data_IF_168539359788
#
_entry.id   IF_168539359788
#
_cell.length_a   1.000
_cell.length_b   1.000
_cell.length_c   1.000
_cell.angle_alpha   90.00
_cell.angle_beta   90.00
_cell.angle_gamma   90.00
#
_symmetry.space_group_name_H-M   'P 1'
#
loop_
_entity.id
_entity.type
_entity.pdbx_description
1 polymer ?
#
# COMPACT_ATOMS: atom_id res chain seq x y z
N UNK A 1 3.41 -44.82 30.43
CA UNK A 1 3.66 -43.38 28.77
C UNK A 1 4.86 -43.60 27.94
N UNK A 2 5.51 -44.52 27.72
CA UNK A 2 6.79 -45.39 26.96
C UNK A 2 5.95 -45.40 25.36
N UNK A 3 4.60 -46.09 25.47
CA UNK A 3 3.61 -46.18 24.08
C UNK A 3 2.98 -44.99 23.93
N UNK A 4 2.39 -44.23 24.52
CA UNK A 4 1.89 -43.02 24.35
C UNK A 4 2.82 -41.88 23.25
N UNK A 5 3.96 -42.18 23.62
CA UNK A 5 4.93 -40.98 22.88
C UNK A 5 5.70 -41.62 21.50
N UNK A 6 5.42 -43.30 21.17
CA UNK A 6 6.52 -43.94 20.19
C UNK A 6 4.63 -43.83 19.01
N UNK A 7 3.63 -43.98 19.96
CA UNK A 7 2.45 -43.40 18.74
C UNK A 7 2.13 -41.78 18.41
N UNK A 8 2.92 -41.36 19.14
CA UNK A 8 3.10 -40.11 18.86
C UNK A 8 3.99 -39.27 17.64
N UNK A 9 5.24 -39.92 18.21
CA UNK A 9 6.52 -40.24 17.21
C UNK A 9 5.72 -40.06 16.16
N UNK A 10 5.35 -41.85 15.63
CA UNK A 10 5.15 -42.12 14.02
C UNK A 10 4.14 -41.60 13.61
N UNK A 11 2.85 -40.93 14.24
CA UNK A 11 2.07 -39.89 13.69
C UNK A 11 2.45 -38.34 13.20
N UNK A 12 3.82 -38.20 13.55
CA UNK A 12 4.55 -36.91 13.36
C UNK A 12 5.47 -37.36 12.11
N UNK A 13 5.93 -38.44 12.18
CA UNK A 13 7.07 -39.09 10.82
C UNK A 13 5.80 -39.36 9.94
N UNK A 14 4.25 -39.90 9.95
CA UNK A 14 3.77 -40.05 8.83
C UNK A 14 2.95 -38.49 8.19
N UNK A 15 2.88 -37.62 9.40
CA UNK A 15 2.62 -36.32 8.37
C UNK A 15 3.55 -35.79 7.98
N UNK A 16 4.94 -35.83 8.05
CA UNK A 16 5.93 -35.35 7.89
C UNK A 16 6.23 -36.01 6.40
N UNK A 17 5.98 -37.15 6.38
CA UNK A 17 5.78 -38.30 4.85
C UNK A 17 4.69 -37.79 4.03
N UNK A 18 3.52 -37.64 4.27
CA UNK A 18 2.62 -37.49 3.65
C UNK A 18 2.87 -35.70 2.90
N UNK A 19 3.33 -34.91 3.97
CA UNK A 19 4.17 -33.18 3.09
C UNK A 19 4.99 -33.42 2.08
N UNK A 20 5.78 -34.16 2.48
CA UNK A 20 7.20 -34.62 1.51
C UNK A 20 6.57 -35.22 -0.13
N UNK A 21 5.87 -36.12 0.52
CA UNK A 21 5.14 -36.77 -0.62
C UNK A 21 3.86 -36.06 -1.40
N UNK A 22 3.32 -35.21 -1.05
CA UNK A 22 2.66 -34.32 -2.16
C UNK A 22 3.27 -32.98 -2.53
N UNK A 23 4.28 -32.40 -2.16
CA UNK A 23 5.20 -31.97 -2.74
C UNK A 23 5.94 -32.36 -3.63
N UNK A 24 6.14 -33.52 -3.93
CA UNK A 24 6.45 -34.79 -5.05
C UNK A 24 5.70 -35.06 -5.89
N UNK A 25 4.85 -34.82 -5.73
CA UNK A 25 3.27 -35.29 -6.65
C UNK A 25 3.21 -33.71 -7.24
N UNK A 26 3.27 -32.75 -6.52
CA UNK A 26 3.39 -31.20 -7.11
C UNK A 26 4.49 -30.65 -8.10
N UNK A 27 5.69 -31.37 -7.87
CA UNK A 27 7.12 -31.00 -8.50
C UNK A 27 6.95 -32.26 -9.83
N UNK A 28 6.25 -33.34 -10.03
CA UNK A 28 6.12 -34.33 -10.82
C UNK A 28 4.98 -33.83 -11.68
N UNK A 29 3.74 -32.97 -11.51
CA UNK A 29 3.07 -32.58 -12.39
C UNK A 29 3.33 -30.94 -13.56
N UNK A 30 4.42 -30.09 -11.90
CA UNK A 30 5.06 -29.03 -12.92
C UNK A 30 6.05 -29.53 -14.14
N UNK A 31 7.00 -30.46 -13.89
CA UNK A 31 7.79 -31.40 -14.72
C UNK A 31 6.81 -31.72 -16.11
N UNK A 32 5.91 -32.48 -16.01
CA UNK A 32 5.10 -33.10 -16.95
C UNK A 32 4.46 -32.22 -18.05
N UNK A 33 3.83 -31.02 -17.20
CA UNK A 33 3.34 -29.86 -17.78
C UNK A 33 4.43 -29.04 -18.36
N UNK A 34 5.70 -28.62 -17.92
CA UNK A 34 6.68 -27.86 -18.48
C UNK A 34 7.69 -28.85 -19.84
N UNK A 35 7.33 -29.92 -19.67
CA UNK A 35 7.54 -30.80 -20.51
C UNK A 35 6.49 -31.06 -22.33
N UNK A 36 5.01 -30.54 -21.74
CA UNK A 36 4.33 -30.95 -23.18
C UNK A 36 3.94 -32.21 -23.19
N UNK A 37 4.44 -33.21 -22.14
CA UNK A 37 4.35 -34.35 -22.37
C UNK A 37 2.72 -35.05 -22.77
N UNK A 38 2.48 -35.44 -24.04
CA UNK A 38 1.07 -35.77 -24.15
C UNK A 38 0.24 -36.52 -23.02
N UNK A 39 -1.10 -36.07 -22.72
CA UNK A 39 -1.92 -37.04 -21.64
C UNK A 39 -3.03 -36.90 -22.66
N UNK A 40 -3.68 -38.04 -23.03
CA UNK A 40 -4.90 -38.33 -23.79
C UNK A 40 -6.25 -37.92 -22.44
N UNK A 41 -6.91 -36.94 -22.90
CA UNK A 41 -7.78 -36.51 -22.24
C UNK A 41 -7.60 -35.46 -20.98
N UNK A 42 -6.48 -34.63 -20.51
CA UNK A 42 -6.12 -33.83 -19.86
C UNK A 42 -6.34 -32.77 -19.60
N UNK A 43 -8.27 -32.23 -19.53
CA UNK A 43 -8.65 -30.79 -18.96
C UNK A 43 -7.61 -29.97 -18.26
N UNK A 44 -7.03 -30.71 -17.70
CA UNK A 44 -5.96 -29.64 -16.42
C UNK A 44 -4.98 -29.46 -17.55
N UNK A 45 -4.30 -29.77 -17.92
CA UNK A 45 -3.61 -29.06 -18.52
C UNK A 45 -3.96 -27.69 -19.19
N UNK A 46 -4.86 -28.04 -20.00
CA UNK A 46 -6.07 -26.75 -20.70
C UNK A 46 -6.22 -25.38 -19.53
N UNK A 47 -6.58 -26.04 -18.54
CA UNK A 47 -6.69 -25.00 -17.66
C UNK A 47 -6.01 -24.46 -16.84
N UNK A 48 -4.84 -25.04 -16.83
CA UNK A 48 -3.68 -24.81 -16.31
C UNK A 48 -2.83 -23.43 -17.29
N UNK A 49 -2.85 -24.02 -18.49
CA UNK A 49 -2.35 -22.78 -19.90
C UNK A 49 -3.34 -21.42 -20.12
N UNK A 50 -4.68 -22.16 -19.94
CA UNK A 50 -5.70 -20.56 -19.51
C UNK A 50 -4.98 -19.88 -18.86
N UNK A 51 -5.41 -20.54 -16.99
CA UNK A 51 -4.70 -19.53 -16.35
C UNK A 51 -3.24 -18.91 -16.41
N UNK A 52 -2.50 -19.36 -16.73
CA UNK A 52 -1.29 -18.73 -17.15
C UNK A 52 -0.77 -17.76 -18.22
N UNK A 53 -2.03 -18.02 -19.39
CA UNK A 53 -1.94 -17.03 -19.78
C UNK A 53 -2.74 -15.40 -19.62
N UNK A 54 -3.37 -15.88 -18.11
CA UNK A 54 -4.13 -14.46 -17.91
C UNK A 54 -3.51 -13.75 -16.85
N UNK A 55 -2.35 -14.52 -16.04
CA UNK A 55 -1.39 -13.64 -15.17
C UNK A 55 -0.27 -12.82 -16.23
N UNK A 56 0.21 -12.34 -17.06
CA UNK A 56 0.52 -11.50 -17.68
C UNK A 56 0.14 -10.20 -18.14
N UNK A 57 -1.08 -10.67 -18.91
CA UNK A 57 -2.03 -9.78 -18.98
C UNK A 57 -2.59 -8.82 -17.86
N UNK A 58 -3.17 -9.14 -16.85
CA UNK A 58 -2.94 -8.85 -15.73
C UNK A 58 -1.87 -8.10 -14.95
N UNK A 59 -0.77 -8.48 -14.86
CA UNK A 59 0.62 -7.76 -14.70
C UNK A 59 0.86 -6.78 -15.38
N UNK A 60 0.45 -6.47 -16.81
CA UNK A 60 0.87 -5.81 -17.96
C UNK A 60 -0.36 -4.45 -17.99
N UNK A 61 -1.84 -4.79 -17.38
CA UNK A 61 -2.30 -3.68 -17.36
C UNK A 61 -2.13 -2.96 -15.82
N UNK A 62 -1.14 -3.33 -14.98
CA UNK A 62 -1.05 -3.40 -13.94
C UNK A 62 0.05 -2.14 -13.86
N UNK A 63 1.49 -2.83 -14.87
CA UNK A 63 2.11 -1.83 -15.04
C UNK A 63 1.82 -0.23 -15.81
N UNK A 64 0.85 -0.65 -17.01
CA UNK A 64 0.43 0.27 -17.63
C UNK A 64 -0.20 1.37 -16.75
N UNK A 65 -1.00 0.92 -15.99
CA UNK A 65 -1.50 1.94 -14.91
C UNK A 65 -0.28 3.10 -14.22
N UNK A 66 0.39 1.69 -13.65
CA UNK A 66 1.56 2.57 -13.16
C UNK A 66 2.48 3.65 -13.66
N UNK A 67 2.42 3.57 -14.72
CA UNK A 67 3.39 3.68 -15.84
C UNK A 67 2.13 5.65 -16.29
N UNK A 68 1.48 5.58 -16.21
CA UNK A 68 0.46 6.26 -16.17
C UNK A 68 0.35 7.03 -15.24
N UNK A 69 0.31 6.71 -13.74
CA UNK A 69 0.23 7.46 -13.03
C UNK A 69 2.08 8.46 -12.63
N UNK A 70 2.89 7.55 -12.63
CA UNK A 70 3.98 7.93 -12.37
C UNK A 70 4.18 9.24 -13.52
N UNK A 71 4.09 9.11 -14.83
CA UNK A 71 3.86 10.10 -15.73
C UNK A 71 2.81 11.76 -15.91
N UNK A 72 1.62 11.12 -14.75
CA UNK A 72 1.02 12.49 -13.84
C UNK A 72 1.74 12.43 -13.34
N UNK A 73 2.25 11.96 -12.57
CA UNK A 73 3.02 13.08 -10.83
C UNK A 73 4.35 13.48 -11.46
N UNK A 74 5.07 13.01 -12.14
CA UNK A 74 6.01 14.02 -12.57
C UNK A 74 5.68 14.99 -13.95
N UNK A 75 4.67 15.47 -14.22
CA UNK A 75 3.66 16.26 -15.25
C UNK A 75 3.45 17.27 -14.16
N UNK A 76 2.49 16.83 -13.01
CA UNK A 76 2.35 18.19 -12.11
C UNK A 76 3.64 18.91 -11.43
N UNK A 77 4.90 18.15 -11.09
CA UNK A 77 5.78 18.89 -10.38
C UNK A 77 6.28 19.87 -11.86
N UNK A 78 6.19 19.41 -12.78
CA UNK A 78 6.54 20.13 -13.87
C UNK A 78 5.87 21.09 -14.05
N UNK A 79 4.50 20.96 -14.05
CA UNK A 79 3.62 22.13 -14.02
C UNK A 79 3.73 23.45 -12.72
N UNK A 80 3.96 22.74 -11.80
CA UNK A 80 4.31 23.87 -10.06
C UNK A 80 5.75 24.56 -10.93
N UNK A 81 6.52 23.56 -11.38
CA UNK A 81 7.88 24.52 -11.75
C UNK A 81 7.45 25.55 -12.75
N UNK A 82 6.35 24.86 -13.97
CA UNK A 82 6.44 26.16 -15.01
C UNK A 82 5.76 27.50 -14.49
N UNK A 83 4.78 26.93 -13.13
CA UNK A 83 3.78 28.64 -12.50
C UNK A 83 4.57 29.06 -12.20
N UNK A 84 5.78 28.92 -11.44
CA UNK A 84 6.99 29.02 -10.39
C UNK A 84 7.62 30.58 -11.70
N UNK A 85 8.50 29.93 -12.86
CA UNK A 85 8.74 30.41 -13.69
C UNK A 85 7.83 31.54 -14.33
N UNK A 86 6.57 31.12 -14.32
CA UNK A 86 5.45 32.34 -15.16
C UNK A 86 5.81 33.44 -13.91
N UNK A 87 5.65 33.06 -13.32
CA UNK A 87 5.45 34.19 -12.00
C UNK A 87 6.80 35.39 -11.80
N UNK A 88 7.78 34.48 -12.09
CA UNK A 88 9.09 35.22 -12.10
C UNK A 88 9.27 36.20 -13.47
N UNK A 89 9.25 35.29 -14.54
CA UNK A 89 8.99 36.25 -15.79
C UNK A 89 8.29 37.53 -16.21
N UNK A 90 6.49 37.40 -15.12
CA UNK A 90 5.28 38.16 -14.76
C UNK A 90 6.00 39.47 -13.77
N UNK A 91 7.32 39.20 -13.04
CA UNK A 91 7.30 39.45 -12.43
C UNK A 91 8.80 40.68 -12.81
N UNK A 92 9.54 40.31 -13.48
CA UNK A 92 10.36 40.62 -14.51
C UNK A 92 9.58 41.66 -15.62
N UNK A 93 8.83 41.19 -16.29
CA UNK A 93 7.90 41.82 -17.15
C UNK A 93 7.53 43.41 -16.38
N UNK A 94 7.42 43.61 -15.14
CA UNK A 94 6.59 44.40 -14.30
C UNK A 94 7.98 45.27 -14.12
N UNK A 95 9.05 44.72 -14.20
CA UNK A 95 9.93 45.85 -13.87
C UNK A 95 10.66 46.42 -15.60
N UNK A 96 10.27 45.84 -15.90
CA UNK A 96 10.39 46.59 -17.69
C UNK A 96 9.40 47.16 -18.29
N UNK A 97 7.95 47.06 -18.12
CA UNK A 97 7.28 48.25 -17.94
C UNK A 97 7.16 49.35 -17.27
N UNK A 98 8.20 49.58 -16.04
CA UNK A 98 8.56 50.56 -15.18
C UNK A 98 9.44 51.38 -15.97
N UNK A 99 10.61 50.75 -16.53
CA UNK A 99 11.76 51.05 -17.06
C UNK A 99 10.97 51.86 -18.67
N UNK A 100 10.27 51.01 -18.99
CA UNK A 100 9.36 52.04 -20.51
C UNK A 100 8.99 52.96 -20.21
N UNK A 101 7.96 52.81 -19.25
CA UNK A 101 7.82 54.07 -18.73
C UNK A 101 7.99 55.53 -18.59
N UNK A 102 8.95 55.12 -17.86
CA UNK A 102 10.39 56.28 -17.97
C UNK A 102 10.78 56.84 -19.10
N UNK A 103 11.43 55.67 -19.55
CA UNK A 103 12.13 56.38 -20.81
C UNK A 103 10.52 56.72 -21.79
N UNK A 104 9.76 56.47 -21.82
CA UNK A 104 8.47 57.00 -22.75
C UNK A 104 8.17 58.52 -22.36
N UNK A 105 8.35 58.90 -20.98
CA UNK A 105 7.96 60.00 -20.33
C UNK A 105 9.19 60.95 -21.14
N UNK A 106 10.36 60.56 -20.36
CA UNK A 106 11.43 61.60 -21.29
C UNK A 106 11.36 62.10 -22.68
N UNK A 107 10.83 61.52 -23.57
CA UNK A 107 11.04 61.06 -24.82
C UNK A 107 9.60 61.09 -25.61
N UNK A 108 8.22 61.39 -24.56
CA UNK A 108 7.03 60.82 -25.91
C UNK A 108 7.01 62.16 -26.99
N UNK A 109 6.18 61.75 -27.61
CA UNK A 109 6.29 62.31 -28.97
C UNK A 109 5.13 63.08 -29.05
N UNK A 110 4.46 63.38 -30.75
CA UNK A 110 3.03 63.81 -30.97
C UNK A 110 2.64 62.05 -31.14
N UNK A 111 3.36 61.39 -31.80
CA UNK A 111 2.54 59.85 -32.21
C UNK A 111 2.01 59.01 -31.17
N UNK A 112 2.86 58.97 -29.70
CA UNK A 112 2.68 58.08 -28.56
C UNK A 112 1.67 58.81 -27.92
N UNK A 113 1.32 60.61 -28.30
CA UNK A 113 0.08 61.46 -26.96
C UNK A 113 -0.83 61.33 -28.53
N UNK A 114 -0.83 60.62 -29.51
CA UNK A 114 -2.47 60.38 -30.40
C UNK A 114 -3.13 59.12 -30.02
N UNK A 115 -2.71 58.02 -28.86
CA UNK A 115 -3.59 57.08 -28.16
C UNK A 115 -3.84 57.73 -26.32
N UNK A 116 -5.15 57.62 -26.79
CA UNK A 116 -5.82 58.65 -25.19
C UNK A 116 -5.26 58.26 -24.42
N UNK A 117 -4.93 56.79 -23.66
CA UNK A 117 -4.52 56.51 -22.51
C UNK A 117 -3.41 56.57 -22.73
N UNK A 118 -2.40 56.45 -23.61
CA UNK A 118 -1.06 57.08 -23.06
C UNK A 118 -1.03 58.74 -22.87
N UNK A 119 -1.95 59.46 -23.27
CA UNK A 119 -1.97 61.39 -23.25
C UNK A 119 -2.56 61.31 -21.84
N UNK A 120 -3.74 60.31 -21.22
CA UNK A 120 -3.98 60.63 -19.89
C UNK A 120 -3.19 60.26 -18.82
N UNK A 121 -2.19 58.89 -19.19
CA UNK A 121 -1.16 58.89 -18.17
C UNK A 121 -0.01 59.58 -18.07
N UNK A 122 0.24 60.19 -19.38
CA UNK A 122 1.31 61.04 -19.31
C UNK A 122 1.06 62.51 -18.95
N UNK A 123 -0.09 63.00 -18.84
CA UNK A 123 -0.68 64.24 -18.34
C UNK A 123 -1.03 63.68 -16.99
N UNK A 124 -1.50 62.65 -16.09
CA UNK A 124 -1.38 62.11 -14.63
C UNK A 124 -0.14 62.46 -14.43
N UNK A 125 0.93 61.57 -15.12
CA UNK A 125 2.43 61.93 -14.39
C UNK A 125 2.63 63.54 -14.46
N UNK A 126 2.71 64.45 -15.47
CA UNK A 126 3.03 65.77 -15.38
C UNK A 126 2.74 66.75 -14.32
N UNK A 127 1.14 66.25 -13.96
CA UNK A 127 0.27 66.75 -12.95
C UNK A 127 1.52 66.28 -11.46
N UNK A 128 1.86 65.04 -11.31
CA UNK A 128 2.40 64.36 -10.64
C UNK A 128 3.78 64.83 -10.06
N UNK A 129 4.50 65.10 -11.09
CA UNK A 129 5.60 65.57 -11.23
C UNK A 129 5.72 66.75 -10.91
N UNK A 130 4.57 68.23 -11.04
CA UNK A 130 4.14 69.17 -10.29
C UNK A 130 4.13 69.35 -9.21
N UNK A 131 2.95 68.26 -8.57
CA UNK A 131 3.03 68.16 -7.53
C UNK A 131 4.32 67.72 -6.39
N UNK A 132 5.04 67.16 -6.81
CA UNK A 132 6.41 66.40 -6.23
C UNK A 132 7.09 67.48 -5.77
N UNK A 133 7.24 68.71 -6.94
CA UNK A 133 7.97 69.38 -7.28
C UNK A 133 7.56 70.54 -5.98
N UNK A 134 6.37 70.88 -6.02
CA UNK A 134 5.79 71.75 -4.73
C UNK A 134 6.08 70.86 -3.78
N UNK A 135 5.68 70.01 -3.53
CA UNK A 135 5.86 69.66 -2.21
C UNK A 135 7.35 69.15 -1.63
N UNK A 136 8.65 69.05 -2.42
CA UNK A 136 9.94 69.16 -2.11
C UNK A 136 10.37 70.58 -1.53
N UNK A 137 9.42 71.57 -2.38
CA UNK A 137 10.38 73.44 -2.13
C UNK A 137 9.17 73.03 -0.65
N UNK A 138 7.86 72.98 -0.72
CA UNK A 138 7.67 73.39 0.40
C UNK A 138 8.00 72.56 1.98
N UNK A 139 8.26 71.17 1.72
CA UNK A 139 9.72 70.66 2.55
C UNK A 139 11.15 71.15 2.66
N UNK A 140 11.69 72.04 1.81
CA UNK A 140 12.94 72.39 1.55
C UNK A 140 12.65 73.81 2.35
N UNK A 141 11.51 75.07 2.31
CA UNK A 141 11.37 76.38 2.89
C UNK A 141 10.61 76.10 4.51
N UNK A 142 10.06 74.77 4.69
CA UNK A 142 9.58 74.49 6.03
C UNK A 142 11.11 73.78 6.72
N UNK A 143 11.60 73.40 6.44
CA UNK A 143 13.08 73.20 6.71
C UNK A 143 14.20 74.02 7.02
N UNK A 144 14.40 75.10 6.42
CA UNK A 144 15.47 75.86 6.02
C UNK A 144 15.15 77.38 6.53
N UNK A 145 13.67 77.56 6.82
CA UNK A 145 12.79 78.84 8.02
C UNK A 145 13.08 79.36 9.17
N UNK A 146 13.74 80.54 9.06
CA UNK A 146 13.67 81.16 10.32
C UNK A 146 13.00 81.09 11.25
N UNK A 147 12.11 80.74 11.21
CA UNK A 147 10.68 80.74 12.26
C UNK A 147 10.96 79.32 13.53
N UNK A 148 12.06 78.77 13.18
CA UNK A 148 12.06 77.44 13.76
C UNK A 148 12.51 77.46 15.54
N UNK A 149 12.61 79.00 15.52
CA UNK A 149 12.82 79.63 16.56
C UNK A 149 11.83 79.53 18.38
N UNK A 150 10.48 79.25 17.75
CA UNK A 150 9.14 79.16 18.54
C UNK A 150 9.21 78.36 19.15
N UNK A 151 8.86 77.88 20.48
CA UNK A 151 8.88 76.86 21.33
C UNK A 151 7.63 76.07 20.73
N UNK A 152 6.81 76.37 20.42
CA UNK A 152 5.21 76.12 19.78
C UNK A 152 5.85 75.13 18.31
N UNK A 153 6.40 76.02 17.60
CA UNK A 153 6.97 75.76 16.78
C UNK A 153 7.77 74.43 16.84
N UNK A 154 8.50 74.42 17.95
CA UNK A 154 9.91 73.25 17.68
C UNK A 154 8.89 72.09 18.16
N UNK A 155 7.84 72.18 18.55
CA UNK A 155 6.68 70.77 18.89
C UNK A 155 6.18 70.27 18.13
N UNK A 156 5.65 71.36 16.61
CA UNK A 156 4.66 70.73 15.59
C UNK A 156 5.78 70.54 14.54
N UNK A 157 6.62 70.91 14.30
CA UNK A 157 7.46 70.77 13.23
C UNK A 157 7.87 69.16 12.58
N UNK A 158 8.12 68.13 13.80
CA UNK A 158 7.96 66.73 13.36
C UNK A 158 6.95 66.08 12.60
N UNK A 159 5.50 66.38 12.85
CA UNK A 159 4.31 66.72 12.62
C UNK A 159 4.17 66.62 10.90
N UNK A 160 4.18 68.17 10.88
CA UNK A 160 4.36 68.81 9.43
C UNK A 160 5.34 68.08 8.59
N UNK A 161 6.49 68.06 8.79
CA UNK A 161 7.87 67.49 8.17
C UNK A 161 7.17 65.74 7.88
N UNK A 162 6.75 65.10 8.52
CA UNK A 162 6.58 64.02 8.70
C UNK A 162 5.00 64.02 7.34
N UNK A 163 4.26 65.04 7.60
CA UNK A 163 2.66 64.93 6.63
C UNK A 163 3.43 65.28 5.45
N UNK A 164 4.66 65.68 5.06
CA UNK A 164 4.70 66.16 4.08
C UNK A 164 5.97 65.03 2.96
N UNK A 165 6.86 64.38 3.62
CA UNK A 165 7.12 63.15 3.39
C UNK A 165 6.54 62.28 3.62
N UNK A 166 5.20 61.88 3.92
CA UNK A 166 4.15 60.87 3.62
C UNK A 166 3.61 61.03 2.56
N UNK A 167 3.00 62.86 2.11
CA UNK A 167 2.66 63.00 0.97
C UNK A 167 3.96 62.91 -0.49
N UNK A 168 4.86 63.14 -0.13
CA UNK A 168 6.15 62.80 -1.39
C UNK A 168 6.12 61.41 -1.88
N UNK A 169 5.85 60.70 -0.77
CA UNK A 169 5.78 58.90 -0.53
C UNK A 169 4.60 58.62 -1.43
N UNK A 170 3.75 58.78 -0.89
CA UNK A 170 2.49 58.82 -1.57
C UNK A 170 1.97 58.96 -3.29
N UNK A 171 2.74 60.58 -3.46
CA UNK A 171 2.91 60.97 -4.88
C UNK A 171 4.10 59.70 -5.69
N UNK A 172 5.41 59.52 -5.18
CA UNK A 172 5.69 58.76 -5.72
C UNK A 172 5.80 57.62 -6.11
N UNK A 173 4.85 56.59 -5.01
CA UNK A 173 3.97 55.79 -5.17
C UNK A 173 3.10 55.34 -6.30
N UNK A 174 2.10 56.83 -6.53
CA UNK A 174 1.21 56.66 -7.50
C UNK A 174 1.84 56.91 -9.24
N UNK A 175 3.10 57.71 -8.98
CA UNK A 175 4.11 58.49 -10.52
C UNK A 175 4.65 56.40 -10.67
N UNK A 176 5.26 55.80 -10.30
CA UNK A 176 5.65 54.64 -10.12
C UNK A 176 5.06 53.92 -10.87
N UNK A 177 3.47 53.66 -10.17
CA UNK A 177 2.00 52.98 -10.84
C UNK A 177 1.92 53.51 -12.34
N UNK A 178 1.73 54.89 -12.31
CA UNK A 178 1.50 55.58 -13.79
C UNK A 178 2.65 55.04 -14.64
N UNK A 179 3.82 55.22 -14.16
CA UNK A 179 4.81 54.81 -15.03
C UNK A 179 4.93 53.42 -15.74
N UNK A 180 4.55 52.85 -14.94
CA UNK A 180 4.69 51.23 -15.07
C UNK A 180 3.04 50.67 -15.93
N UNK A 181 1.98 51.45 -15.49
CA UNK A 181 0.92 51.33 -17.08
C UNK A 181 1.43 51.77 -17.85
N UNK A 182 1.82 53.29 -18.23
CA UNK A 182 2.92 53.86 -19.18
C UNK A 182 3.28 52.84 -20.47
N UNK A 183 4.34 51.82 -19.50
CA UNK A 183 4.93 51.37 -19.67
C UNK A 183 4.58 49.73 -20.85
N UNK A 184 3.21 49.33 -20.00
CA UNK A 184 2.47 48.62 -20.31
C UNK A 184 1.46 48.72 -21.67
N UNK A 185 0.81 49.82 -21.58
CA UNK A 185 0.09 50.50 -22.45
C UNK A 185 0.19 50.31 -23.53
N UNK A 186 1.92 51.16 -23.84
CA UNK A 186 2.90 51.23 -24.91
C UNK A 186 3.28 50.04 -25.28
N UNK A 187 3.89 49.09 -24.33
CA UNK A 187 3.84 47.66 -25.27
C UNK A 187 3.35 46.60 -25.81
N UNK A 188 2.12 46.56 -25.22
CA UNK A 188 0.56 46.49 -25.62
C UNK A 188 0.06 46.83 -27.05
N UNK A 189 0.92 48.06 -27.80
CA UNK A 189 0.53 48.85 -28.49
C UNK A 189 1.60 48.31 -29.85
N UNK A 190 1.49 47.48 -30.98
CA UNK A 190 2.35 46.93 -31.37
C UNK A 190 2.69 48.24 -32.80
N UNK A 191 1.79 48.68 -32.87
CA UNK A 191 1.95 50.23 -33.90
C UNK A 191 3.54 51.04 -32.91
N UNK A 192 2.88 51.42 -32.13
CA UNK A 192 4.21 52.31 -31.90
C UNK A 192 5.62 51.47 -31.01
N UNK A 193 5.84 50.26 -30.99
CA UNK A 193 7.03 49.62 -30.45
C UNK A 193 7.62 49.32 -32.05
N UNK A 194 6.91 48.65 -32.89
CA UNK A 194 7.18 48.54 -34.56
C UNK A 194 7.76 50.24 -35.10
N UNK A 195 7.26 51.18 -35.13
CA UNK A 195 7.94 52.46 -35.34
C UNK A 195 9.10 53.13 -34.44
N UNK A 196 9.50 52.33 -33.55
CA UNK A 196 10.42 52.95 -32.45
C UNK A 196 11.97 53.23 -33.02
N UNK A 197 12.69 54.36 -32.67
CA UNK A 197 14.26 54.69 -33.35
C UNK A 197 14.65 54.81 -32.57
N UNK A 198 14.04 55.41 -31.30
CA UNK A 198 15.18 55.82 -29.64
C UNK A 198 15.97 54.44 -29.29
N UNK A 199 17.40 54.38 -29.48
CA UNK A 199 18.02 53.52 -28.93
C UNK A 199 17.80 52.77 -27.86
N UNK A 200 17.11 53.83 -26.17
CA UNK A 200 17.54 53.67 -25.50
C UNK A 200 16.30 52.51 -24.86
N UNK A 201 15.13 53.16 -26.10
CA UNK A 201 14.23 52.10 -25.60
C UNK A 201 13.82 51.20 -26.51
N UNK A 202 14.77 50.81 -27.39
CA UNK A 202 14.77 49.27 -28.34
C UNK A 202 15.87 48.45 -27.43
N UNK A 203 16.36 49.33 -26.55
CA UNK A 203 17.42 47.93 -25.31
C UNK A 203 16.21 47.25 -24.80
N UNK A 204 15.48 48.06 -24.01
CA UNK A 204 14.36 47.88 -22.81
C UNK A 204 12.91 47.44 -23.68
N UNK A 205 12.91 47.00 -25.07
CA UNK A 205 12.22 46.52 -25.62
C UNK A 205 12.40 45.24 -25.99
N UNK A 206 13.48 44.86 -26.40
CA UNK A 206 14.17 43.69 -26.80
C UNK A 206 14.61 42.97 -25.31
N UNK A 207 14.75 43.18 -24.40
CA UNK A 207 14.42 42.77 -23.04
C UNK A 207 12.98 41.83 -22.89
N UNK A 208 12.42 43.05 -23.06
CA UNK A 208 10.63 42.55 -23.40
C UNK A 208 10.59 41.01 -23.77
N UNK A 209 10.57 41.88 -25.20
CA UNK A 209 10.24 40.59 -26.30
C UNK A 209 11.08 39.03 -25.86
N UNK A 210 12.50 39.63 -25.18
CA UNK A 210 12.65 37.80 -24.48
C UNK A 210 11.69 37.82 -23.57
N UNK A 211 11.68 38.65 -22.96
CA UNK A 211 10.46 37.93 -21.43
C UNK A 211 8.93 37.62 -22.14
N UNK A 212 8.58 37.95 -22.89
CA UNK A 212 7.72 37.38 -23.60
C UNK A 212 7.48 36.39 -24.10
N UNK A 213 8.81 36.26 -25.17
CA UNK A 213 9.31 34.91 -26.02
C UNK A 213 9.08 33.94 -24.53
N UNK A 214 9.21 33.91 -23.84
CA UNK A 214 10.25 33.18 -22.33
C UNK A 214 8.50 32.54 -21.98
N UNK A 215 7.39 33.67 -21.59
CA UNK A 215 6.58 33.76 -21.43
C UNK A 215 5.29 33.00 -22.13
N UNK A 216 5.24 33.19 -23.37
CA UNK A 216 4.65 32.20 -24.28
C UNK A 216 5.14 30.66 -24.73
N UNK A 217 6.75 30.20 -24.14
CA UNK A 217 7.27 29.05 -24.57
C UNK A 217 6.72 28.22 -22.94
N UNK A 218 6.63 29.16 -21.57
CA UNK A 218 6.38 28.72 -20.31
C UNK A 218 4.54 27.86 -20.34
N UNK A 219 4.01 28.98 -21.41
CA UNK A 219 2.40 29.01 -20.99
C UNK A 219 2.22 27.85 -22.34
N UNK A 220 3.26 27.42 -23.19
CA UNK A 220 2.80 26.27 -24.55
C UNK A 220 3.15 25.11 -23.79
N UNK A 221 4.21 25.41 -22.55
CA UNK A 221 4.62 23.62 -22.10
C UNK A 221 3.70 23.60 -21.18
N UNK A 222 3.13 24.36 -20.33
CA UNK A 222 1.82 24.48 -19.45
C UNK A 222 0.97 23.44 -19.79
N UNK A 223 -0.06 23.97 -21.31
CA UNK A 223 -0.51 23.56 -22.03
C UNK A 223 -0.39 22.19 -22.40
N UNK A 224 0.82 21.59 -22.78
CA UNK A 224 1.08 20.49 -23.17
C UNK A 224 1.20 19.20 -21.92
N UNK A 225 1.32 19.98 -20.87
CA UNK A 225 1.64 19.28 -19.39
C UNK A 225 0.39 19.02 -19.18
N UNK A 226 -0.30 20.05 -19.09
CA UNK A 226 -2.17 19.57 -18.43
C UNK A 226 -2.73 19.04 -19.53
N UNK A 227 -2.66 19.18 -20.89
CA UNK A 227 -2.97 17.67 -21.88
C UNK A 227 -2.65 16.66 -21.51
N UNK A 228 -1.08 16.59 -21.28
CA UNK A 228 -0.70 14.86 -21.00
C UNK A 228 -1.28 14.55 -19.44
N UNK A 229 -1.42 15.06 -18.51
CA UNK A 229 -1.95 14.99 -16.95
C UNK A 229 -3.46 14.39 -17.83
N UNK A 230 -4.02 15.68 -18.35
CA UNK A 230 -5.59 15.04 -18.90
C UNK A 230 -6.35 13.62 -19.40
N UNK A 231 -5.39 13.59 -20.08
CA UNK A 231 -5.18 12.42 -21.40
C UNK A 231 -4.46 10.64 -20.81
N UNK A 232 -3.41 10.81 -19.50
CA UNK A 232 -3.54 10.25 -18.58
C UNK A 232 -4.45 9.45 -17.61
N UNK A 233 -5.33 10.87 -16.99
CA UNK A 233 -6.54 10.77 -15.80
C UNK A 233 -7.18 9.96 -16.74
N UNK A 234 -8.07 10.02 -18.00
CA UNK A 234 -8.40 9.42 -18.53
C UNK A 234 -8.29 8.18 -18.86
N UNK A 235 -7.29 7.53 -19.13
CA UNK A 235 -6.43 6.77 -19.39
C UNK A 235 -6.70 5.87 -17.95
N UNK A 236 -6.32 6.37 -17.04
CA UNK A 236 -6.20 5.46 -15.58
C UNK A 236 -8.02 5.25 -15.23
N UNK A 237 -8.92 6.62 -15.54
CA UNK A 237 -10.42 6.01 -15.41
C UNK A 237 -11.32 5.11 -16.08
N UNK A 238 -10.54 5.14 -17.45
CA UNK A 238 -10.89 4.25 -18.53
C UNK A 238 -10.48 2.55 -18.12
N UNK A 239 -9.42 2.37 -17.48
CA UNK A 239 -8.82 1.52 -16.92
C UNK A 239 -9.05 0.66 -15.92
N UNK A 240 -9.40 1.69 -14.78
CA UNK A 240 -9.94 1.42 -13.55
C UNK A 240 -11.75 1.28 -13.09
N UNK A 241 -12.49 1.57 -14.60
CA UNK A 241 -14.06 1.24 -14.28
C UNK A 241 -14.41 2.10 -13.42
N UNK A 242 -13.74 3.47 -13.38
CA UNK A 242 -13.97 4.59 -12.41
C UNK A 242 -13.32 4.09 -10.81
N UNK A 243 -13.32 3.30 -10.31
CA UNK A 243 -12.39 2.87 -9.14
C UNK A 243 -11.67 3.69 -8.71
N UNK A 244 -10.90 3.43 -7.60
CA UNK A 244 -9.54 3.84 -6.78
C UNK A 244 -8.44 3.42 -7.05
N UNK A 245 -7.50 4.15 -7.98
CA UNK A 245 -6.69 3.23 -8.35
C UNK A 245 -6.05 2.03 -7.25
N UNK A 246 -5.55 2.60 -6.42
CA UNK A 246 -5.04 1.76 -5.17
C UNK A 246 -6.00 0.30 -5.13
N UNK A 247 -7.32 0.59 -4.92
CA UNK A 247 -8.38 -0.74 -5.03
C UNK A 247 -8.01 -1.60 -6.34
N UNK A 248 -7.57 -0.87 -7.78
CA UNK A 248 -7.44 -1.26 -9.04
C UNK A 248 -5.95 -2.33 -8.12
N UNK A 249 -5.01 -2.02 -8.04
CA UNK A 249 -3.72 -2.76 -7.28
C UNK A 249 -4.36 -3.74 -6.62
N UNK A 250 -5.00 -3.62 -5.93
CA UNK A 250 -5.31 -4.36 -4.63
C UNK A 250 -5.87 -5.56 -5.45
N UNK A 251 -6.66 -5.15 -6.27
CA UNK A 251 -7.37 -6.87 -7.06
C UNK A 251 -6.76 -7.24 -7.77
N UNK A 252 -5.86 -6.44 -8.89
CA UNK A 252 -4.89 -7.12 -9.76
C UNK A 252 -3.53 -8.10 -8.65
N UNK A 253 -3.36 -7.65 -7.66
CA UNK A 253 -2.26 -8.52 -7.02
C UNK A 253 -2.91 -10.27 -6.32
N UNK A 254 -4.68 -9.56 -6.16
CA UNK A 254 -5.13 -10.54 -5.48
C UNK A 254 -5.80 -11.84 -6.43
N UNK A 255 -5.93 -11.05 -8.00
CA UNK A 255 -6.34 -12.15 -8.59
C UNK A 255 -5.10 -12.76 -9.59
N UNK A 256 -3.87 -12.52 -9.34
CA UNK A 256 -2.34 -12.94 -9.86
C UNK A 256 -2.31 -13.72 -8.75
N UNK A 257 -2.58 -13.46 -7.55
CA UNK A 257 -2.25 -14.58 -6.15
C UNK A 257 -3.12 -15.80 -6.36
N UNK A 258 -4.35 -15.38 -6.66
CA UNK A 258 -5.50 -16.52 -6.70
C UNK A 258 -5.59 -17.32 -8.00
N UNK A 259 -4.95 -16.76 -8.95
CA UNK A 259 -4.70 -17.68 -10.37
C UNK A 259 -3.20 -18.64 -9.89
N UNK A 260 -2.05 -18.18 -9.31
CA UNK A 260 -1.10 -18.54 -9.00
C UNK A 260 -1.72 -20.03 -8.32
N UNK A 261 -2.19 -19.68 -7.19
CA UNK A 261 -2.55 -20.80 -6.27
C UNK A 261 -3.49 -21.71 -6.97
N UNK A 262 -4.15 -21.48 -7.49
CA UNK A 262 -5.52 -22.27 -8.45
C UNK A 262 -4.20 -23.31 -9.34
N UNK A 263 -3.28 -22.33 -10.13
CA UNK A 263 -1.98 -23.43 -11.18
C UNK A 263 -1.11 -24.39 -10.68
N UNK A 264 -0.94 -23.86 -8.76
CA UNK A 264 0.00 -24.93 -8.01
C UNK A 264 -1.45 -26.22 -7.63
N UNK A 265 -2.48 -26.15 -7.36
CA UNK A 265 -3.19 -26.81 -7.18
C UNK A 265 -3.86 -27.58 -8.13
N UNK A 266 -4.02 -27.04 -9.11
CA UNK A 266 -3.95 -27.79 -10.91
C UNK A 266 -2.81 -28.93 -11.00
N UNK A 267 -1.39 -28.08 -10.56
CA UNK A 267 -0.41 -29.18 -10.88
C UNK A 267 -0.14 -30.06 -9.82
N UNK A 268 -0.69 -30.00 -8.49
CA UNK A 268 -0.84 -31.30 -7.71
C UNK A 268 -2.00 -32.51 -8.55
N UNK A 269 -3.20 -31.91 -9.03
CA UNK A 269 -4.02 -32.97 -9.33
C UNK A 269 -3.32 -33.24 -10.68
N UNK A 270 -2.46 -32.72 -11.61
CA UNK A 270 -1.90 -33.37 -13.09
C UNK A 270 -0.92 -34.56 -12.29
N UNK A 271 -0.07 -33.98 -11.22
CA UNK A 271 1.21 -34.72 -10.72
C UNK A 271 0.22 -36.03 -9.98
N UNK A 272 -0.91 -36.00 -9.58
CA UNK A 272 -1.84 -37.02 -8.93
C UNK A 272 -2.44 -38.11 -10.08
N UNK A 273 -2.84 -37.35 -10.87
CA UNK A 273 -2.87 -38.25 -12.34
C UNK A 273 -2.11 -38.85 -13.01
N UNK A 274 -0.64 -38.65 -13.28
CA UNK A 274 -0.20 -39.19 -14.00
C UNK A 274 0.70 -40.29 -13.01
N UNK A 275 0.84 -40.47 -11.52
CA UNK A 275 1.09 -41.50 -10.57
C UNK A 275 -0.11 -42.52 -10.41
N UNK A 276 -1.76 -41.90 -11.13
CA UNK A 276 -2.72 -43.02 -11.66
C UNK A 276 -2.28 -43.73 -12.30
N UNK A 277 -1.65 -43.13 -13.72
CA UNK A 277 -2.30 -44.01 -14.99
C UNK A 277 -0.69 -45.55 -15.09
N UNK A 278 -0.14 -45.17 -13.91
CA UNK A 278 0.89 -46.41 -13.43
C UNK A 278 1.54 -47.34 -14.56
N UNK A 279 1.90 -45.97 -15.45
CA UNK A 279 3.26 -46.24 -16.67
C UNK A 279 3.96 -47.08 -15.68
N UNK A 280 4.70 -48.01 -16.39
CA UNK A 280 6.21 -48.44 -15.96
C UNK A 280 7.13 -47.44 -16.44
N UNK A 281 6.90 -46.64 -17.44
CA UNK A 281 8.38 -45.74 -18.00
C UNK A 281 7.64 -44.83 -18.68
N UNK A 282 8.38 -43.55 -18.48
CA UNK A 282 7.82 -42.05 -19.37
C UNK A 282 8.72 -41.97 -19.91
N UNK A 283 8.93 -40.97 -21.29
CA UNK A 283 9.65 -41.04 -22.17
C UNK A 283 10.96 -39.48 -21.31
N UNK A 284 10.22 -38.89 -20.57
CA UNK A 284 11.04 -38.04 -19.30
C UNK A 284 11.66 -38.90 -18.14
N UNK A 285 12.92 -39.03 -18.40
CA UNK A 285 13.56 -39.77 -17.27
C UNK A 285 13.30 -38.89 -15.81
N UNK A 286 13.13 -37.66 -15.75
CA UNK A 286 13.11 -37.13 -14.57
C UNK A 286 11.73 -37.31 -14.23
N UNK A 287 10.43 -37.43 -15.23
CA UNK A 287 9.10 -38.18 -14.48
C UNK A 287 9.74 -39.42 -13.90
N UNK A 288 10.07 -39.98 -14.51
CA UNK A 288 10.47 -41.66 -13.76
C UNK A 288 11.31 -41.26 -12.72
N UNK A 289 12.55 -40.70 -12.50
CA UNK A 289 13.22 -40.56 -11.37
C UNK A 289 12.39 -39.94 -10.16
N UNK A 290 11.25 -38.64 -10.67
CA UNK A 290 10.07 -38.66 -9.63
C UNK A 290 8.98 -39.47 -9.01
N UNK A 291 9.05 -39.92 -10.16
CA UNK A 291 7.92 -41.26 -9.68
C UNK A 291 8.19 -41.94 -8.74
N UNK A 292 9.35 -42.72 -9.17
CA UNK A 292 10.67 -43.78 -7.99
C UNK A 292 10.23 -43.05 -6.89
N UNK A 293 10.76 -42.02 -6.45
CA UNK A 293 10.94 -41.16 -5.51
C UNK A 293 9.81 -41.42 -4.33
N UNK A 294 8.23 -40.91 -5.51
CA UNK A 294 7.02 -41.18 -4.59
C UNK A 294 6.58 -42.28 -4.89
N UNK A 295 6.90 -43.33 -5.28
CA UNK A 295 6.65 -44.65 -5.43
C UNK A 295 7.36 -45.26 -4.03
N UNK A 296 8.72 -44.94 -3.38
CA UNK A 296 9.29 -44.67 -2.24
C UNK A 296 8.94 -44.56 -1.20
N UNK A 297 8.68 -43.15 -1.21
CA UNK A 297 7.68 -42.41 -0.11
C UNK A 297 6.10 -42.99 0.19
N UNK A 298 5.22 -43.38 -0.84
CA UNK A 298 4.52 -44.24 -0.77
C UNK A 298 4.15 -45.25 -0.30
N UNK A 299 5.60 -46.36 -0.49
CA UNK A 299 6.09 -47.68 0.33
C UNK A 299 6.41 -47.53 2.26
N UNK A 300 7.08 -46.58 2.18
CA UNK A 300 7.53 -45.75 3.60
C UNK A 300 6.21 -45.63 4.62
N UNK A 301 5.29 -44.62 3.53
CA UNK A 301 4.06 -44.14 4.36
C UNK A 301 3.00 -45.57 4.77
N UNK A 302 2.98 -45.99 4.02
CA UNK A 302 2.49 -47.87 4.24
C UNK A 302 2.56 -48.38 5.47
N UNK A 303 3.91 -48.70 5.01
CA UNK A 303 5.00 -49.31 6.66
C UNK A 303 4.70 -48.63 7.25
N UNK A 304 5.10 -47.08 8.07
CA UNK A 304 4.61 -46.28 8.98
C UNK A 304 3.13 -46.46 9.88
N UNK A 305 1.87 -46.21 8.58
CA UNK A 305 0.57 -46.54 8.53
C UNK A 305 0.47 -47.85 9.80
N UNK A 306 1.33 -48.92 8.87
CA UNK A 306 1.13 -50.67 9.47
C UNK A 306 1.45 -50.29 10.98
N UNK A 307 2.81 -49.95 11.05
CA UNK A 307 3.15 -49.59 12.01
C UNK A 307 2.93 -48.49 13.45
N UNK A 308 1.84 -47.75 12.97
CA UNK A 308 0.55 -47.35 14.05
C UNK A 308 -0.30 -48.13 14.57
N UNK A 309 -0.95 -48.70 13.55
CA UNK A 309 -2.26 -49.73 13.43
C UNK A 309 -1.47 -50.84 14.76
N UNK A 310 -0.30 -51.17 14.38
CA UNK A 310 0.58 -52.64 15.34
C UNK A 310 0.73 -51.57 16.83
N UNK A 311 1.09 -50.66 16.84
CA UNK A 311 1.27 -50.08 18.05
C UNK A 311 0.01 -49.07 18.97
N UNK A 312 -0.68 -48.73 18.09
CA UNK A 312 -2.04 -48.89 19.03
C UNK A 312 -3.19 -50.20 19.41
N UNK A 313 -2.95 -51.14 18.89
CA UNK A 313 -3.79 -52.34 18.89
C UNK A 313 -2.64 -53.08 20.13
N UNK A 314 -1.23 -53.12 20.44
CA UNK A 314 -0.44 -53.41 21.37
C UNK A 314 -0.97 -52.57 22.54
N UNK A 315 -1.15 -50.95 22.74
CA UNK A 315 -1.42 -50.50 23.28
C UNK A 315 -2.80 -50.95 24.18
N UNK A 316 -3.57 -51.23 23.39
CA UNK A 316 -4.84 -52.16 24.08
C UNK A 316 -5.15 -52.97 24.25
N UNK A 317 -3.81 -53.90 24.07
CA UNK A 317 -3.65 -54.84 24.43
C UNK A 317 -3.12 -54.91 25.97
N UNK A 318 -2.05 -53.62 25.98
CA UNK A 318 -1.28 -53.64 27.60
C UNK A 318 -2.36 -53.25 28.18
N UNK A 319 -3.19 -52.67 28.12
CA UNK A 319 -4.43 -52.34 28.90
C UNK A 319 -5.53 -52.92 29.39
N UNK A 320 -5.58 -53.81 28.42
CA UNK A 320 -6.32 -55.27 28.62
C UNK A 320 -5.76 -56.02 29.59
N UNK A 321 -4.16 -56.28 29.58
CA UNK A 321 -3.56 -56.90 30.23
C UNK A 321 -3.64 -56.80 31.82
N UNK A 322 -3.33 -55.02 31.85
CA UNK A 322 -3.66 -54.57 33.41
C UNK A 322 -4.70 -55.17 33.72
N UNK A 323 -5.97 -54.50 33.65
CA UNK A 323 -6.54 -54.32 33.61
C UNK A 323 -6.99 -56.44 34.17
N UNK A 324 -7.26 -57.49 33.75
CA UNK A 324 -6.73 -58.62 33.82
C UNK A 324 -6.19 -58.91 35.42
N UNK A 325 -5.08 -58.01 35.29
CA UNK A 325 -4.04 -58.73 36.92
C UNK A 325 -5.22 -57.63 37.77
N UNK A 326 -5.49 -56.74 37.30
CA UNK A 326 -6.55 -56.19 38.25
C UNK A 326 -7.56 -56.96 38.98
N UNK A 327 -8.35 -57.45 37.87
CA UNK A 327 -9.31 -58.17 38.78
C UNK A 327 -8.68 -59.82 39.23
N UNK A 328 -7.73 -60.17 38.53
CA UNK A 328 -7.14 -61.21 39.37
C UNK A 328 -6.84 -61.22 40.51
N UNK A 329 -6.51 -60.08 40.78
CA UNK A 329 -5.69 -59.20 42.57
C UNK A 329 -7.23 -59.38 43.08
N UNK A 330 -8.14 -58.97 42.84
CA UNK A 330 -9.16 -58.50 43.29
C UNK A 330 -10.29 -60.28 43.92
N UNK A 331 -10.21 -61.45 42.41
CA UNK A 331 -10.48 -62.44 42.88
C UNK A 331 -9.94 -63.20 43.87
N UNK A 332 -8.29 -62.95 44.20
CA UNK A 332 -7.39 -63.32 44.91
C UNK A 332 -8.19 -63.09 46.39
N UNK A 333 -8.57 -61.94 46.66
CA UNK A 333 -9.06 -61.32 47.94
C UNK A 333 -10.60 -61.73 48.11
N UNK A 334 -11.58 -61.47 46.82
CA UNK A 334 -12.71 -62.64 46.77
C UNK A 334 -12.55 -63.93 47.43
N UNK A 335 -11.70 -65.08 46.87
CA UNK A 335 -11.51 -66.10 47.93
C UNK A 335 -11.02 -66.42 49.06
N UNK A 336 -9.82 -65.75 49.39
CA UNK A 336 -9.94 -65.64 51.06
C UNK A 336 -10.77 -64.77 51.90
N UNK A 337 -11.89 -63.81 51.43
CA UNK A 337 -12.64 -63.92 52.27
C UNK A 337 -14.00 -64.98 52.33
N UNK A 338 -14.33 -66.01 51.12
CA UNK A 338 -15.06 -66.73 50.78
C UNK A 338 -14.30 -68.05 51.64
N UNK A 339 -13.49 -68.18 52.29
CA UNK A 339 -12.44 -69.21 52.64
C UNK A 339 -12.59 -69.05 54.49
N UNK A 340 -12.77 -67.42 54.67
CA UNK A 340 -12.73 -67.34 55.91
C UNK A 340 -14.11 -67.56 56.27
N UNK A 341 -15.44 -67.36 55.37
CA UNK A 341 -16.48 -67.01 55.90
C UNK A 341 -17.04 -68.92 55.84
N UNK A 342 -16.43 -69.57 55.10
CA UNK A 342 -16.52 -71.52 54.82
C UNK A 342 -15.90 -71.64 56.24
N UNK A 343 -14.99 -71.26 56.86
CA UNK A 343 -14.44 -71.58 57.85
C UNK A 343 -15.63 -70.96 59.54
N UNK A 344 -15.69 -70.06 59.40
CA UNK A 344 -16.85 -69.58 60.30
C UNK A 344 -17.88 -70.59 60.13
N UNK A 345 -18.80 -70.67 59.39
CA UNK A 345 -19.95 -71.56 58.91
C UNK A 345 -19.67 -72.90 59.09
N UNK A 346 -18.78 -73.73 58.95
CA UNK A 346 -18.42 -74.86 59.46
C UNK A 346 -17.75 -74.80 61.50
N UNK A 347 -17.44 -73.69 61.88
CA UNK A 347 -17.36 -73.56 63.08
C UNK A 347 -18.89 -73.49 63.72
N UNK A 348 -19.52 -72.67 63.10
CA UNK A 348 -20.72 -72.58 63.71
C UNK A 348 -21.90 -73.42 63.82
N UNK A 349 -21.77 -75.09 62.66
CA UNK A 349 -22.32 -75.49 62.31
C UNK A 349 -21.94 -76.57 63.27
N UNK A 350 -20.25 -76.94 63.67
CA UNK A 350 -19.98 -77.78 64.82
C UNK A 350 -20.77 -77.22 66.20
N UNK A 351 -20.86 -76.15 66.08
CA UNK A 351 -21.44 -75.37 67.54
C UNK A 351 -22.90 -75.41 67.48
N UNK A 352 -23.75 -75.66 66.49
CA UNK A 352 -24.57 -76.27 66.75
C UNK A 352 -24.92 -77.42 66.71
N UNK A 353 -24.23 -78.15 66.04
CA UNK A 353 -24.38 -79.67 66.40
C UNK A 353 -24.17 -80.08 67.60
N UNK A 354 -23.14 -79.76 68.52
CA UNK A 354 -23.10 -79.11 69.95
C UNK A 354 -23.65 -79.09 70.78
N UNK A 355 -24.95 -78.29 70.85
CA UNK A 355 -25.73 -77.72 70.97
C UNK A 355 -27.31 -78.35 70.88
N UNK A 356 -27.20 -79.22 69.49
CA UNK A 356 -28.73 -80.12 69.70
C UNK A 356 -28.39 -81.46 70.14
N UNK A 357 -26.67 -81.82 70.34
CA UNK A 357 -26.25 -83.21 70.81
C UNK A 357 -26.71 -82.89 72.45
N UNK A 358 -26.20 -81.30 73.09
CA UNK A 358 -26.82 -80.97 74.51
C UNK A 358 -28.54 -81.42 74.58
N UNK A 359 -29.29 -80.65 73.31
CA UNK A 359 -30.58 -80.66 73.49
C UNK A 359 -31.12 -82.44 73.21
N UNK A 360 -30.42 -83.41 72.52
CA UNK A 360 -31.09 -84.52 72.58
C UNK A 360 -31.01 -85.47 73.79
N UNK A 361 -29.65 -85.13 74.29
CA UNK A 361 -29.18 -85.63 75.45
C UNK A 361 -30.45 -84.74 76.56
N UNK A 362 -30.89 -83.96 76.45
CA UNK A 362 -32.15 -82.80 77.21
C UNK A 362 -33.50 -83.60 77.11
N UNK A 363 -33.52 -84.38 76.42
CA UNK A 363 -35.07 -85.04 75.84
C UNK A 363 -34.84 -86.64 76.41
N UNK A 364 -33.39 -87.06 76.11
CA UNK A 364 -33.37 -88.54 76.12
C UNK A 364 -33.21 -88.43 77.79
N UNK A 365 -32.35 -87.40 78.76
CA UNK A 365 -32.41 -87.38 80.09
C UNK A 365 -34.17 -87.11 80.70
N UNK A 366 -34.91 -86.64 79.95
CA UNK A 366 -36.42 -85.84 80.20
C UNK A 366 -37.01 -87.17 79.94
N UNK A 367 -36.88 -88.19 79.08
CA UNK A 367 -37.81 -89.69 78.65
C UNK A 367 -37.53 -90.83 79.63
N UNK A 368 -36.19 -90.41 80.09
CA UNK A 368 -35.64 -91.40 81.12
C UNK A 368 -36.36 -91.11 82.38
N UNK A 369 -36.39 -90.13 82.56
CA UNK A 369 -37.37 -89.43 83.81
C UNK A 369 -38.43 -88.30 83.64
N UNK A 370 -39.34 -89.69 82.85
CA UNK A 370 -40.93 -88.95 83.32
C UNK A 370 -41.47 -88.74 84.30
N UNK A 371 -42.36 -87.46 84.67
CA UNK A 371 -42.92 -86.92 85.74
C UNK A 371 -44.02 -87.68 86.18
#
# INVERSE_FOLDING_TARGET
MKDSEQINLVKKDIKSIEIEKNERIGQLGEIFFDSNIELEDSSIIEDIQRIESEIPIIKNRMEELKSYNLSITEAEEDVKLCHEKIKDIKSGMGSIYEKVGVELFCFVGEKELAYPEIATLYKELKEGEARSESLENKLYSYENSASKKSFLNIFSTPFHVRGIKKEIRLNNKQSLTNFRKLGEVYTNTPQLVKDESNESLLDVLEEYNKLQNSLKSQNEKLISLNKRISDNEQKIKEESDGLKLKSVYDKCEKQIVDAQNRVSKLLVDLGEHVVSINKETWENPEVDEKLGVYKELNKKLEEKQKELVYLEKQKKYNKLLKEIKEREESLKVEREHIEKLTETLEKNKANLTEVVGESELLLKWLNDNPL
#
